data_IF_672362724000
#
_entry.id   IF_672362724000
#
_cell.length_a   1.000
_cell.length_b   1.000
_cell.length_c   1.000
_cell.angle_alpha   90.00
_cell.angle_beta   90.00
_cell.angle_gamma   90.00
#
_symmetry.space_group_name_H-M   'P 1'
#
loop_
_entity.id
_entity.type
_entity.pdbx_description
1 polymer ?
#
# COMPACT_ATOMS: atom_id res chain seq x y z
N UNK A 1 12.68 16.91 15.91
CA UNK A 1 11.13 16.57 14.66
C UNK A 1 11.41 17.85 13.36
N UNK A 2 11.22 17.65 12.96
CA UNK A 2 11.41 17.75 11.29
C UNK A 2 10.16 19.03 11.50
N UNK A 3 10.48 20.40 10.55
CA UNK A 3 9.77 21.64 10.45
C UNK A 3 8.21 21.41 10.37
N UNK A 4 7.57 21.66 10.70
CA UNK A 4 5.68 21.80 10.42
C UNK A 4 5.01 20.52 11.61
N UNK A 5 6.01 19.63 12.23
CA UNK A 5 5.25 18.38 12.96
C UNK A 5 6.06 18.83 14.78
N UNK A 6 4.86 18.19 15.67
CA UNK A 6 5.45 18.73 17.21
C UNK A 6 5.74 17.59 17.66
N UNK A 7 5.20 16.12 16.83
CA UNK A 7 6.09 14.59 17.48
C UNK A 7 6.28 14.18 16.57
N UNK A 8 7.37 13.58 16.29
CA UNK A 8 7.95 12.55 14.67
C UNK A 8 8.50 11.47 15.12
N UNK A 9 7.76 10.45 15.04
CA UNK A 9 8.41 8.64 15.43
C UNK A 9 8.03 8.50 13.91
N UNK A 10 9.43 7.50 13.51
CA UNK A 10 9.52 7.21 12.18
C UNK A 10 10.65 6.01 12.13
N UNK A 11 10.43 5.32 11.33
CA UNK A 11 11.22 3.59 11.21
C UNK A 11 12.53 4.04 10.67
N UNK A 12 13.53 3.37 11.45
CA UNK A 12 15.27 3.79 10.40
C UNK A 12 15.63 3.00 9.81
N UNK A 13 15.66 3.01 8.36
CA UNK A 13 16.40 1.88 7.10
C UNK A 13 18.05 2.12 7.33
N UNK A 14 18.60 2.54 8.37
CA UNK A 14 20.04 3.14 8.07
C UNK A 14 20.71 1.82 8.43
N UNK A 15 21.60 1.16 7.55
CA UNK A 15 22.48 0.19 8.12
C UNK A 15 23.45 0.33 9.00
N UNK A 16 23.30 -0.28 10.35
CA UNK A 16 24.11 -0.20 11.38
C UNK A 16 25.65 -0.51 11.29
N UNK A 17 26.34 0.57 12.01
CA UNK A 17 27.71 -0.02 11.78
C UNK A 17 28.15 -0.78 12.91
N UNK A 18 28.99 -1.60 12.17
CA UNK A 18 29.16 -3.20 13.14
C UNK A 18 29.40 -2.39 14.65
N UNK A 19 29.07 -2.89 15.28
CA UNK A 19 29.50 -2.80 16.83
C UNK A 19 28.96 -1.39 17.52
N UNK A 20 28.11 -0.88 17.00
CA UNK A 20 27.06 0.29 17.28
C UNK A 20 26.19 -0.41 18.33
N UNK A 21 26.17 -1.55 18.44
CA UNK A 21 24.90 -2.59 19.66
C UNK A 21 23.59 -2.03 19.20
N UNK A 22 23.09 -1.33 17.78
CA UNK A 22 21.91 -0.94 17.40
C UNK A 22 21.44 -2.11 15.95
N UNK A 23 20.74 -2.82 16.45
CA UNK A 23 19.41 -3.80 15.38
C UNK A 23 18.37 -3.32 15.13
N UNK A 24 17.91 -3.91 14.06
CA UNK A 24 16.36 -3.86 13.83
C UNK A 24 15.99 -2.71 12.54
N UNK A 25 15.03 -2.66 11.71
CA UNK A 25 14.63 -1.46 10.73
C UNK A 25 13.23 -1.25 10.82
N UNK A 26 13.01 -0.96 9.95
CA UNK A 26 11.47 -0.61 9.35
C UNK A 26 10.52 -2.02 9.21
N UNK A 27 11.22 -2.36 8.59
CA UNK A 27 11.00 -4.05 8.07
C UNK A 27 10.80 -5.26 8.96
N UNK A 28 11.37 -4.70 10.58
CA UNK A 28 11.57 -5.67 11.04
C UNK A 28 10.23 -5.47 12.26
N UNK A 29 9.88 -6.48 12.03
CA UNK A 29 7.95 -6.36 12.79
C UNK A 29 8.53 -6.21 14.28
N UNK A 30 9.55 -7.46 14.66
CA UNK A 30 9.40 -7.88 16.15
C UNK A 30 10.84 -6.91 16.55
N UNK A 31 11.20 -6.07 15.59
CA UNK A 31 12.21 -4.97 16.10
C UNK A 31 12.70 -3.75 15.35
N UNK A 32 11.43 -3.27 15.22
CA UNK A 32 11.28 -2.15 14.90
C UNK A 32 11.64 -0.75 15.75
N UNK A 33 13.13 -0.52 15.03
CA UNK A 33 13.89 0.78 15.58
C UNK A 33 13.41 2.13 14.51
N UNK A 34 13.39 3.02 15.85
CA UNK A 34 12.75 4.25 15.56
C UNK A 34 13.57 5.42 15.89
N UNK A 35 13.41 6.78 14.97
CA UNK A 35 13.85 8.06 15.34
C UNK A 35 12.32 8.41 16.33
N UNK A 36 13.03 8.59 17.61
CA UNK A 36 11.68 9.24 18.74
C UNK A 36 11.85 10.17 18.74
N UNK A 37 11.23 11.70 18.16
CA UNK A 37 11.82 12.87 18.44
C UNK A 37 13.42 13.16 18.66
N UNK A 38 14.06 12.53 17.93
CA UNK A 38 15.49 12.78 17.39
C UNK A 38 16.34 11.63 18.30
N UNK A 39 16.06 10.54 19.10
CA UNK A 39 16.36 9.60 19.85
C UNK A 39 16.36 8.01 18.97
N UNK A 40 17.07 7.79 18.81
CA UNK A 40 17.21 5.95 18.08
C UNK A 40 16.22 5.48 19.82
N UNK A 41 15.96 4.55 19.33
CA UNK A 41 14.86 3.61 20.23
C UNK A 41 14.73 2.21 19.60
N UNK A 42 15.02 1.13 19.56
CA UNK A 42 14.84 0.04 20.04
C UNK A 42 14.24 -0.82 20.61
N UNK A 43 12.91 -1.46 19.72
CA UNK A 43 11.52 -2.02 20.05
C UNK A 43 11.53 -3.93 20.02
N UNK A 44 13.10 -3.97 20.47
CA UNK A 44 12.92 -5.63 20.45
C UNK A 44 11.77 -6.44 21.19
N UNK A 45 11.22 -7.47 20.83
CA UNK A 45 10.20 -8.07 20.72
C UNK A 45 8.57 -7.38 20.96
N UNK A 46 8.93 -6.29 20.67
CA UNK A 46 7.42 -5.38 20.38
C UNK A 46 6.89 -5.69 18.77
N UNK A 47 5.74 -6.39 18.69
CA UNK A 47 5.32 -5.65 17.66
C UNK A 47 5.13 -4.66 17.06
N UNK A 48 5.49 -4.51 16.02
CA UNK A 48 5.27 -3.12 14.99
C UNK A 48 3.98 -2.01 14.96
N UNK A 49 3.05 -2.89 14.79
CA UNK A 49 1.50 -2.51 14.62
C UNK A 49 1.02 -2.34 16.09
N UNK A 50 1.78 -3.28 16.52
CA UNK A 50 0.86 -2.83 18.12
C UNK A 50 1.50 -1.29 18.72
N UNK A 51 2.75 -1.35 18.43
CA UNK A 51 3.98 0.02 18.81
C UNK A 51 3.67 1.15 18.62
N UNK A 52 3.08 0.87 17.18
CA UNK A 52 2.83 2.10 16.44
C UNK A 52 0.95 2.63 16.94
N UNK A 53 -0.25 1.93 17.03
CA UNK A 53 -1.13 1.86 18.06
C UNK A 53 -0.83 2.70 19.15
N UNK A 54 -0.13 1.76 20.10
CA UNK A 54 -0.08 2.47 21.68
C UNK A 54 0.57 3.74 21.10
N UNK A 55 1.45 4.63 20.16
CA UNK A 55 2.08 5.48 20.39
C UNK A 55 0.75 6.72 20.20
N UNK A 56 0.12 6.29 18.93
CA UNK A 56 -1.36 7.26 18.22
C UNK A 56 -2.10 7.30 19.59
N UNK A 57 -2.22 6.07 20.33
CA UNK A 57 -3.34 6.29 21.40
C UNK A 57 -2.77 7.40 22.50
N UNK A 58 -1.53 7.41 22.52
CA UNK A 58 -0.54 8.36 23.20
C UNK A 58 -0.48 9.55 22.39
N UNK A 59 -0.26 9.66 21.43
CA UNK A 59 -0.83 11.20 20.80
C UNK A 59 -1.94 11.76 21.05
N UNK A 60 -3.31 11.27 20.56
CA UNK A 60 -4.43 11.20 20.75
C UNK A 60 -4.64 11.25 22.72
N UNK A 61 -3.96 10.89 23.62
CA UNK A 61 -4.32 11.23 25.43
C UNK A 61 -3.47 12.31 25.48
N UNK A 62 -2.33 12.77 24.62
CA UNK A 62 -2.06 14.02 25.03
C UNK A 62 -2.54 15.30 24.47
N UNK A 63 -3.17 15.09 23.33
CA UNK A 63 -3.59 16.39 22.61
C UNK A 63 -4.71 16.74 22.73
N UNK A 64 -5.82 15.39 22.87
CA UNK A 64 -7.13 16.07 23.49
C UNK A 64 -7.79 16.86 24.32
N UNK A 65 -6.86 17.64 24.87
CA UNK A 65 -6.81 18.57 25.77
C UNK A 65 -6.00 19.90 25.40
N UNK A 66 -5.70 19.88 24.32
CA UNK A 66 -5.30 20.96 23.23
C UNK A 66 -6.15 22.26 22.77
N UNK A 67 -5.85 23.13 23.48
CA UNK A 67 -6.72 24.24 22.07
C UNK A 67 -6.99 24.64 20.87
N UNK A 68 -5.94 23.82 20.37
CA UNK A 68 -5.58 23.55 19.09
C UNK A 68 -5.94 22.19 18.39
N UNK A 69 -6.50 22.36 16.75
CA UNK A 69 -6.41 20.97 16.85
C UNK A 69 -5.39 20.00 16.65
N UNK A 70 -5.98 18.41 16.09
CA UNK A 70 -4.29 18.09 15.73
C UNK A 70 -4.45 17.69 14.42
N UNK A 71 -3.34 16.93 14.22
CA UNK A 71 -2.99 16.35 13.20
C UNK A 71 -2.24 14.89 13.42
N UNK A 72 -2.73 13.96 12.98
CA UNK A 72 -2.07 12.69 13.22
C UNK A 72 -1.71 11.81 12.00
N UNK A 73 -0.63 11.68 11.15
CA UNK A 73 -0.36 10.89 10.04
C UNK A 73 0.17 9.46 10.61
N UNK A 74 -0.48 8.44 10.57
CA UNK A 74 0.25 7.25 10.52
C UNK A 74 0.12 6.26 9.73
N UNK A 75 1.63 5.33 9.48
CA UNK A 75 1.91 4.65 8.35
C UNK A 75 2.58 3.07 9.03
N UNK A 76 1.38 2.26 9.29
CA UNK A 76 2.02 1.32 9.71
C UNK A 76 2.79 0.47 8.60
N UNK A 77 3.60 -0.49 8.95
CA UNK A 77 4.25 -1.31 8.16
C UNK A 77 3.15 -2.31 7.34
N UNK A 78 2.54 -2.98 8.15
CA UNK A 78 1.45 -4.14 7.60
C UNK A 78 1.08 -3.49 6.39
N UNK A 79 0.40 -4.07 5.40
CA UNK A 79 1.01 -5.41 5.39
C UNK A 79 2.60 -6.02 4.39
N UNK A 80 2.81 -4.59 4.29
CA UNK A 80 4.26 -5.11 3.66
C UNK A 80 5.08 -5.95 4.32
N UNK A 81 5.88 -6.53 3.36
CA UNK A 81 7.04 -7.95 3.93
C UNK A 81 8.04 -7.46 4.85
N UNK A 82 8.48 -8.30 5.59
CA UNK A 82 9.09 -7.76 6.44
C UNK A 82 9.90 -9.07 7.73
N UNK A 83 11.12 -8.75 8.42
CA UNK A 83 11.41 -9.88 9.33
C UNK A 83 10.35 -10.00 10.39
N UNK A 84 10.96 -11.23 10.92
CA UNK A 84 11.86 -12.23 11.02
C UNK A 84 11.33 -13.09 10.12
N UNK A 85 11.95 -13.87 9.52
CA UNK A 85 11.37 -15.18 8.52
C UNK A 85 10.69 -15.84 9.62
N UNK A 86 9.63 -16.46 9.41
CA UNK A 86 9.12 -17.28 10.15
C UNK A 86 8.65 -18.56 9.28
N UNK A 87 8.43 -20.05 10.38
CA UNK A 87 8.75 -21.41 9.62
C UNK A 87 7.82 -21.95 8.80
N UNK A 88 6.63 -20.89 8.69
CA UNK A 88 5.48 -21.18 7.75
C UNK A 88 5.34 -20.26 6.65
N UNK A 89 6.45 -19.55 6.56
CA UNK A 89 6.78 -18.68 5.10
C UNK A 89 6.74 -19.41 3.81
N UNK A 90 5.70 -18.94 3.07
CA UNK A 90 5.81 -19.72 1.95
C UNK A 90 7.52 -20.10 1.14
N UNK A 91 7.77 -21.27 0.48
CA UNK A 91 8.96 -21.83 0.00
C UNK A 91 9.15 -21.07 -1.21
N UNK A 92 9.90 -20.67 -1.53
CA UNK A 92 10.98 -20.12 -2.66
C UNK A 92 10.74 -20.63 -4.21
N UNK A 93 10.42 -20.38 -5.22
CA UNK A 93 10.14 -20.51 -6.51
C UNK A 93 10.98 -20.20 -7.53
N UNK A 94 11.66 -21.06 -8.51
CA UNK A 94 12.63 -21.48 -9.50
C UNK A 94 11.60 -20.41 -10.79
N UNK A 95 12.11 -19.27 -11.03
CA UNK A 95 11.74 -18.25 -12.07
C UNK A 95 12.97 -18.30 -13.17
N UNK A 96 12.52 -19.20 -14.62
CA UNK A 96 13.50 -18.94 -15.48
C UNK A 96 13.36 -17.95 -16.12
N UNK A 97 14.98 -17.40 -16.54
CA UNK A 97 15.15 -16.13 -16.70
C UNK A 97 16.13 -16.42 -17.91
N UNK A 98 16.38 -15.28 -18.73
CA UNK A 98 17.33 -15.31 -19.81
C UNK A 98 18.82 -15.85 -19.29
N UNK A 99 19.05 -15.51 -18.36
CA UNK A 99 20.43 -15.68 -17.71
C UNK A 99 20.51 -16.98 -16.77
N UNK A 100 19.64 -17.69 -16.94
CA UNK A 100 19.09 -18.95 -15.83
C UNK A 100 18.27 -18.88 -15.58
N UNK A 101 17.73 -19.67 -14.43
CA UNK A 101 17.24 -19.92 -13.56
C UNK A 101 17.58 -19.01 -11.67
N UNK A 102 16.65 -18.65 -11.78
CA UNK A 102 16.89 -17.58 -10.56
C UNK A 102 15.79 -17.98 -9.52
N UNK A 103 16.11 -17.77 -8.35
CA UNK A 103 15.12 -18.25 -7.04
C UNK A 103 14.78 -17.23 -6.31
N UNK A 104 13.59 -17.21 -6.65
CA UNK A 104 12.45 -15.94 -6.12
C UNK A 104 11.79 -16.35 -4.78
N UNK A 105 12.04 -15.32 -3.85
CA UNK A 105 11.27 -15.49 -2.26
C UNK A 105 9.65 -15.20 -2.54
N UNK A 106 8.79 -15.98 -1.81
CA UNK A 106 7.39 -15.37 -1.68
C UNK A 106 7.50 -14.52 -0.37
N UNK A 107 7.64 -12.89 -1.20
CA UNK A 107 7.78 -11.97 0.57
C UNK A 107 6.81 -11.85 1.38
N UNK A 108 6.31 -11.67 2.43
CA UNK A 108 5.14 -11.58 3.19
C UNK A 108 5.88 -11.13 4.49
N UNK A 109 4.85 -10.63 4.90
CA UNK A 109 4.97 -9.90 6.68
C UNK A 109 5.13 -10.81 7.71
N UNK A 110 6.02 -10.31 8.80
CA UNK A 110 6.12 -10.96 10.20
C UNK A 110 4.61 -10.97 10.82
N UNK A 111 4.06 -11.79 11.61
CA UNK A 111 2.49 -11.46 12.45
C UNK A 111 2.73 -12.70 13.88
N UNK A 112 1.86 -11.60 14.64
CA UNK A 112 2.58 -12.41 16.11
C UNK A 112 1.62 -13.46 15.63
N UNK A 113 2.49 -14.86 16.92
CA UNK A 113 1.42 -16.33 17.15
C UNK A 113 0.17 -16.34 17.24
N UNK A 114 -0.39 -14.98 17.85
CA UNK A 114 -2.68 -15.26 18.11
C UNK A 114 -3.10 -14.94 16.47
N UNK A 115 -2.41 -14.44 15.75
CA UNK A 115 -3.37 -14.25 14.22
C UNK A 115 -2.97 -15.50 13.60
N UNK A 116 -2.00 -16.33 13.64
CA UNK A 116 -1.54 -17.09 12.82
C UNK A 116 -2.77 -18.20 11.91
N UNK A 117 -2.40 -18.49 11.09
CA UNK A 117 -4.09 -19.18 10.46
C UNK A 117 -5.15 -18.90 10.41
N UNK A 118 -5.52 -17.57 10.97
CA UNK A 118 -6.89 -16.93 11.30
C UNK A 118 -7.69 -17.18 9.99
N UNK A 119 -7.00 -16.78 8.61
CA UNK A 119 -7.71 -17.14 7.69
C UNK A 119 -7.38 -18.12 6.35
N UNK A 120 -7.33 -19.09 7.04
CA UNK A 120 -7.07 -20.47 6.51
C UNK A 120 -8.26 -20.94 5.96
N UNK A 121 -9.68 -20.68 6.22
CA UNK A 121 -10.75 -21.26 6.09
C UNK A 121 -11.39 -20.34 5.10
N UNK A 122 -10.92 -18.85 5.52
CA UNK A 122 -11.62 -17.60 4.22
C UNK A 122 -10.98 -18.14 3.19
N UNK A 123 -9.64 -17.75 2.91
CA UNK A 123 -8.58 -17.47 1.74
C UNK A 123 -8.24 -18.49 1.47
N UNK A 124 -8.80 -19.43 0.45
CA UNK A 124 -8.79 -20.87 -0.45
C UNK A 124 -7.87 -20.93 -1.57
N UNK A 125 -7.49 -19.19 -1.97
CA UNK A 125 -6.87 -18.91 -3.25
C UNK A 125 -6.54 -17.41 -3.14
N UNK A 126 -5.72 -16.99 -4.02
CA UNK A 126 -4.99 -16.07 -4.07
C UNK A 126 -5.56 -15.16 -5.23
N UNK A 127 -5.98 -13.73 -4.94
CA UNK A 127 -6.76 -13.00 -5.63
C UNK A 127 -6.71 -13.24 -7.12
N UNK A 128 -5.67 -13.18 -7.02
CA UNK A 128 -4.89 -13.21 -8.92
C UNK A 128 -4.90 -15.11 -9.82
N UNK A 129 -5.12 -15.78 -8.75
CA UNK A 129 -5.16 -16.99 -9.03
C UNK A 129 -6.25 -17.93 -9.11
N UNK A 130 -7.32 -17.42 -9.86
CA UNK A 130 -8.87 -18.16 -9.94
C UNK A 130 -8.53 -19.99 -9.82
N UNK A 131 -9.51 -20.41 -9.23
CA UNK A 131 -9.62 -22.26 -9.23
C UNK A 131 -9.73 -22.78 -10.69
N UNK A 132 -10.70 -22.42 -11.55
CA UNK A 132 -10.84 -23.40 -12.44
C UNK A 132 -9.88 -22.39 -13.93
N UNK A 133 -9.55 -21.68 -14.10
CA UNK A 133 -9.63 -20.70 -14.95
C UNK A 133 -7.86 -19.91 -15.20
N UNK A 134 -7.20 -19.84 -16.10
CA UNK A 134 -5.64 -18.97 -16.06
C UNK A 134 -6.37 -18.17 -15.14
N UNK A 135 -4.52 -17.10 -14.79
CA UNK A 135 -4.43 -16.09 -14.27
C UNK A 135 -4.95 -15.34 -15.42
N UNK A 136 -4.39 -15.24 -16.52
CA UNK A 136 -4.84 -14.48 -17.54
C UNK A 136 -5.11 -15.72 -19.04
N UNK A 137 -5.76 -15.39 -19.76
CA UNK A 137 -6.04 -16.12 -20.47
C UNK A 137 -6.21 -16.15 -21.81
N UNK A 138 -5.81 -14.44 -22.41
CA UNK A 138 -5.38 -14.29 -23.62
C UNK A 138 -3.91 -13.50 -22.96
N UNK A 139 -3.02 -13.98 -23.33
CA UNK A 139 -1.95 -13.47 -23.09
C UNK A 139 -1.17 -12.79 -24.74
N UNK A 140 -1.61 -13.01 -25.45
CA UNK A 140 -1.33 -12.63 -26.93
C UNK A 140 -1.09 -11.21 -27.23
N UNK A 141 -1.88 -10.69 -26.81
CA UNK A 141 -1.85 -9.12 -26.82
C UNK A 141 -1.15 -8.33 -25.56
N UNK A 142 -0.51 -9.27 -24.75
CA UNK A 142 0.63 -8.67 -23.68
C UNK A 142 1.85 -7.77 -23.75
N UNK A 143 2.57 -7.45 -23.18
CA UNK A 143 3.79 -7.30 -23.57
C UNK A 143 4.68 -8.15 -22.91
N UNK A 144 5.65 -8.42 -24.22
CA UNK A 144 6.91 -9.37 -23.94
C UNK A 144 6.92 -10.16 -22.58
N UNK A 145 7.12 -9.53 -21.48
CA UNK A 145 7.93 -10.23 -20.38
C UNK A 145 6.51 -10.29 -19.75
N UNK A 146 5.10 -10.64 -19.88
CA UNK A 146 3.91 -10.76 -19.39
C UNK A 146 3.39 -12.51 -20.19
N UNK A 147 3.96 -11.54 -21.48
CA UNK A 147 3.78 -13.19 -22.52
C UNK A 147 4.74 -14.33 -22.65
N UNK A 148 6.16 -14.12 -22.02
CA UNK A 148 6.38 -15.66 -21.56
C UNK A 148 6.52 -16.34 -19.78
N UNK A 149 5.45 -15.47 -19.27
CA UNK A 149 5.33 -16.08 -18.02
C UNK A 149 4.24 -16.66 -18.03
N UNK A 150 5.12 -18.05 -17.30
CA UNK A 150 4.11 -19.64 -17.06
C UNK A 150 3.08 -19.12 -15.95
N UNK A 151 1.68 -20.09 -16.23
CA UNK A 151 1.26 -20.32 -15.37
C UNK A 151 1.83 -20.78 -14.45
N UNK A 152 1.33 -19.95 -12.94
CA UNK A 152 1.59 -20.78 -11.94
C UNK A 152 1.50 -22.29 -11.26
N UNK A 153 2.34 -23.02 -11.40
CA UNK A 153 2.35 -24.60 -10.90
C UNK A 153 1.20 -24.49 -9.52
N UNK A 154 1.12 -25.72 -9.27
CA UNK A 154 0.64 -26.40 -8.16
C UNK A 154 1.34 -25.61 -6.88
N UNK A 155 2.27 -25.57 -6.45
CA UNK A 155 2.90 -25.74 -5.20
C UNK A 155 3.39 -23.65 -5.27
N UNK A 156 3.21 -23.37 -6.26
CA UNK A 156 3.14 -21.73 -6.64
C UNK A 156 2.14 -21.39 -5.86
N UNK A 157 0.93 -21.37 -6.64
CA UNK A 157 -0.75 -21.30 -6.23
C UNK A 157 -0.83 -21.72 -4.87
N UNK A 158 0.21 -22.57 -4.18
CA UNK A 158 -0.41 -22.84 -2.42
C UNK A 158 0.70 -21.54 -2.14
N UNK A 159 1.91 -21.28 -2.48
CA UNK A 159 2.80 -20.49 -1.75
C UNK A 159 1.80 -19.13 -1.82
N UNK A 160 1.26 -18.60 -2.92
CA UNK A 160 0.52 -17.05 -3.03
C UNK A 160 -0.39 -17.08 -2.06
N UNK A 161 -1.15 -18.51 -2.23
CA UNK A 161 -2.45 -18.36 -1.16
C UNK A 161 -2.29 -18.03 0.29
N UNK A 162 -0.88 -18.73 0.77
CA UNK A 162 -0.41 -18.57 1.88
C UNK A 162 0.35 -17.48 2.28
N UNK A 163 0.89 -16.66 1.39
CA UNK A 163 1.40 -15.08 1.10
C UNK A 163 0.00 -14.18 1.35
N UNK A 164 -1.04 -14.76 0.50
CA UNK A 164 -2.15 -14.05 0.78
C UNK A 164 -2.77 -13.96 2.44
N UNK A 165 -3.38 -15.05 3.17
CA UNK A 165 -3.20 -15.68 4.54
C UNK A 165 -2.44 -14.59 5.48
N UNK A 166 -1.20 -14.41 4.83
CA UNK A 166 -0.26 -13.80 5.98
C UNK A 166 -0.22 -12.40 5.94
N UNK A 167 -0.82 -12.33 4.57
CA UNK A 167 -0.77 -10.18 4.80
C UNK A 167 -1.80 -10.25 5.65
N UNK A 168 -3.17 -10.80 5.20
CA UNK A 168 -4.57 -10.61 6.05
C UNK A 168 -4.50 -10.58 7.31
N UNK A 169 -3.44 -11.37 7.36
CA UNK A 169 -2.97 -11.59 9.25
C UNK A 169 -2.52 -10.56 9.54
N UNK A 170 -1.53 -9.81 9.16
CA UNK A 170 -0.63 -8.58 9.47
C UNK A 170 -1.67 -7.37 9.53
N UNK A 171 -2.90 -7.75 8.14
CA UNK A 171 -3.79 -6.25 7.87
C UNK A 171 -4.52 -6.25 9.41
N UNK A 172 -5.20 -7.51 10.01
CA UNK A 172 -5.95 -7.87 10.75
C UNK A 172 -5.19 -7.72 12.34
N UNK A 173 -4.32 -7.71 12.58
CA UNK A 173 -3.21 -7.31 13.10
C UNK A 173 -3.00 -5.71 13.51
N UNK A 174 -3.20 -5.41 12.53
CA UNK A 174 -3.31 -3.76 12.58
C UNK A 174 -4.55 -2.99 12.80
N UNK A 175 -5.75 -4.15 12.00
CA UNK A 175 -7.13 -3.64 12.14
C UNK A 175 -7.65 -3.38 13.76
N UNK A 176 -6.73 -4.49 14.12
CA UNK A 176 -7.23 -4.49 16.25
C UNK A 176 -6.76 -3.50 16.90
N UNK A 177 -5.58 -2.63 16.10
CA UNK A 177 -5.10 -1.70 16.70
C UNK A 177 -5.74 -0.23 16.16
N UNK A 178 -5.81 0.13 15.37
CA UNK A 178 -6.91 0.97 14.59
C UNK A 178 -8.55 1.16 15.83
N UNK A 179 -9.11 0.13 15.48
CA UNK A 179 -9.96 -0.29 16.80
C UNK A 179 -9.81 0.17 17.79
N UNK A 180 -8.69 0.37 18.46
CA UNK A 180 -8.74 0.54 20.27
C UNK A 180 -8.20 2.00 19.76
N UNK A 181 -7.57 2.76 18.80
CA UNK A 181 -7.40 4.20 18.55
C UNK A 181 -8.76 4.83 18.73
N UNK A 182 -9.55 4.26 17.69
CA UNK A 182 -11.05 4.71 17.68
C UNK A 182 -11.45 4.92 18.84
N UNK A 183 -11.42 3.82 19.31
CA UNK A 183 -12.03 3.41 21.23
C UNK A 183 -11.40 4.55 21.93
N UNK A 184 -9.99 5.02 21.88
CA UNK A 184 -9.29 6.30 22.39
C UNK A 184 -9.75 7.46 22.27
N UNK A 185 -10.28 7.65 20.91
CA UNK A 185 -10.94 8.88 20.54
C UNK A 185 -12.19 9.24 20.39
N UNK A 186 -13.21 7.97 20.92
CA UNK A 186 -14.30 7.82 21.81
C UNK A 186 -14.01 8.52 23.14
N UNK A 187 -13.62 7.77 23.88
CA UNK A 187 -13.01 8.00 25.51
C UNK A 187 -12.66 9.68 25.79
N UNK A 188 -11.83 9.74 25.30
CA UNK A 188 -11.76 11.37 24.62
C UNK A 188 -12.80 12.48 24.29
N UNK A 189 -13.86 12.23 23.94
CA UNK A 189 -14.55 12.78 23.30
C UNK A 189 -13.84 13.57 21.88
N UNK A 190 -13.14 12.97 21.41
CA UNK A 190 -12.44 13.78 19.83
C UNK A 190 -13.37 12.95 18.57
N UNK A 191 -13.89 11.91 18.76
CA UNK A 191 -14.35 11.17 17.75
C UNK A 191 -15.31 11.70 16.87
N UNK A 192 -16.15 12.64 17.41
CA UNK A 192 -17.11 12.83 17.03
C UNK A 192 -16.65 14.22 16.08
N UNK A 193 -15.52 15.20 16.70
CA UNK A 193 -14.78 15.83 15.89
C UNK A 193 -13.56 15.50 15.15
N UNK A 194 -13.03 14.49 14.62
CA UNK A 194 -12.13 13.97 14.14
C UNK A 194 -12.47 13.74 12.12
N UNK A 195 -12.22 14.15 11.34
CA UNK A 195 -12.00 13.44 10.11
C UNK A 195 -11.00 12.05 10.00
N UNK A 196 -11.39 11.03 10.02
CA UNK A 196 -10.39 9.93 9.36
C UNK A 196 -10.70 9.76 8.13
N UNK A 197 -9.57 9.56 7.57
CA UNK A 197 -8.93 9.36 6.20
C UNK A 197 -8.35 7.87 6.08
N UNK A 198 -8.83 6.70 5.89
CA UNK A 198 -7.87 5.62 5.45
C UNK A 198 -7.33 5.31 3.98
N UNK A 199 -6.29 4.93 3.76
CA UNK A 199 -5.85 5.07 1.86
C UNK A 199 -4.73 4.07 2.27
N UNK A 200 -4.23 3.65 1.01
CA UNK A 200 -3.28 2.91 0.92
C UNK A 200 -2.03 3.81 -0.38
N UNK A 201 -0.69 3.53 0.15
CA UNK A 201 0.38 4.23 -0.76
C UNK A 201 0.60 3.48 -2.20
N UNK A 202 -0.04 2.85 -2.49
CA UNK A 202 -0.23 1.46 -3.06
C UNK A 202 -0.80 0.02 -2.50
N UNK A 203 -1.55 -0.16 -3.76
CA UNK A 203 -2.30 -1.96 -4.32
C UNK A 203 -0.38 -2.54 -4.31
N UNK A 204 -0.98 -4.02 -4.41
CA UNK A 204 0.12 -4.91 -4.70
C UNK A 204 -0.64 -6.56 -5.07
N UNK A 205 0.19 -6.93 -6.03
CA UNK A 205 -0.71 -8.00 -7.22
C UNK A 205 -0.07 -9.34 -6.25
N UNK A 206 -1.05 -10.20 -6.44
CA UNK A 206 -0.61 -11.85 -5.91
C UNK A 206 -1.61 -12.53 -6.96
N UNK A 207 -0.58 -13.14 -8.22
CA UNK A 207 -0.96 -13.77 -9.15
C UNK A 207 -1.51 -13.52 -10.47
N UNK A 208 -1.65 -12.15 -10.52
CA UNK A 208 -2.57 -11.29 -11.33
C UNK A 208 -1.32 -11.10 -12.70
N UNK A 209 -2.31 -11.43 -14.05
CA UNK A 209 -1.32 -11.59 -14.91
C UNK A 209 -0.30 -12.45 -15.05
N UNK A 210 -0.32 -13.54 -14.68
CA UNK A 210 0.80 -14.81 -14.03
C UNK A 210 1.89 -13.91 -13.37
N UNK A 211 1.75 -13.17 -12.58
CA UNK A 211 2.80 -12.60 -11.91
C UNK A 211 2.76 -13.10 -10.34
N UNK A 212 3.72 -13.67 -10.10
CA UNK A 212 3.52 -14.27 -8.54
C UNK A 212 3.77 -13.21 -7.27
N UNK A 213 4.15 -12.16 -7.31
CA UNK A 213 4.08 -10.78 -6.14
C UNK A 213 4.66 -9.90 -6.93
N UNK A 214 4.16 -8.42 -6.04
CA UNK A 214 4.83 -6.97 -6.32
C UNK A 214 4.08 -6.13 -6.56
N UNK A 215 5.13 -5.35 -7.09
CA UNK A 215 3.65 -3.19 -7.19
C UNK A 215 4.49 -3.01 -8.28
N UNK A 216 4.72 -1.27 -8.62
CA UNK A 216 5.46 -0.57 -10.01
C UNK A 216 4.35 -0.39 -10.82
N UNK A 217 4.00 -2.02 -11.07
CA UNK A 217 3.06 -2.15 -12.21
C UNK A 217 2.27 -0.91 -12.83
N UNK A 218 0.96 -0.63 -13.87
CA UNK A 218 0.24 0.04 -13.68
C UNK A 218 -1.03 -0.57 -13.95
N UNK A 219 -0.95 -2.00 -12.95
CA UNK A 219 -2.32 -2.81 -13.21
C UNK A 219 -3.18 -2.60 -11.83
N UNK A 220 -4.42 -2.81 -12.23
CA UNK A 220 -5.42 -2.17 -11.49
C UNK A 220 -5.20 -2.70 -9.76
N UNK A 221 -4.73 -3.57 -9.58
CA UNK A 221 -4.28 -4.03 -8.43
C UNK A 221 -3.32 -3.60 -7.52
N UNK A 222 -2.26 -2.72 -8.21
CA UNK A 222 -1.28 -2.00 -7.95
C UNK A 222 -2.00 -0.51 -7.84
N UNK A 223 -2.80 0.19 -8.86
CA UNK A 223 -2.84 1.31 -8.32
C UNK A 223 -4.22 2.06 -8.54
N UNK A 224 -5.66 0.85 -8.00
CA UNK A 224 -6.49 1.04 -7.34
C UNK A 224 -6.48 1.22 -5.95
N UNK A 225 -5.87 1.46 -4.88
CA UNK A 225 -6.13 1.29 -3.46
C UNK A 225 -7.24 2.12 -2.74
N UNK A 226 -7.62 1.66 -1.54
CA UNK A 226 -9.04 1.73 -1.27
C UNK A 226 -9.09 3.19 -0.51
N UNK A 227 -9.91 4.02 -0.13
CA UNK A 227 -9.67 5.41 0.17
C UNK A 227 -11.29 5.18 0.92
N UNK A 228 -11.44 5.44 2.36
CA UNK A 228 -12.18 5.81 3.33
C UNK A 228 -12.50 6.96 3.72
N UNK A 229 -13.23 7.98 4.21
CA UNK A 229 -13.44 9.32 4.59
C UNK A 229 -14.16 9.10 5.79
N UNK A 230 -14.61 9.07 6.93
CA UNK A 230 -15.78 9.41 7.63
C UNK A 230 -14.93 10.33 8.50
N UNK A 231 -16.57 11.39 9.46
CA UNK A 231 -15.85 12.63 10.10
C UNK A 231 -17.68 13.41 10.60
N UNK A 232 -17.00 14.52 11.01
CA UNK A 232 -18.81 14.63 11.08
C UNK A 232 -19.22 15.68 9.73
N UNK A 233 -20.42 15.38 9.69
CA UNK A 233 -21.13 16.05 8.06
C UNK A 233 -20.62 15.31 6.97
N UNK A 234 -20.11 14.36 6.59
CA UNK A 234 -19.34 13.68 5.87
C UNK A 234 -20.50 12.63 5.53
N UNK A 235 -21.26 12.27 4.03
CA UNK A 235 -22.22 11.73 3.53
C UNK A 235 -21.79 10.34 3.54
N UNK A 236 -22.89 9.40 4.05
CA UNK A 236 -22.50 7.75 4.06
C UNK A 236 -22.96 7.41 2.78
N UNK A 237 -21.71 6.57 2.18
CA UNK A 237 -22.87 6.01 0.85
C UNK A 237 -20.82 5.78 0.47
N UNK A 238 -21.23 4.93 -0.87
CA UNK A 238 -19.85 4.33 -2.03
C UNK A 238 -20.23 5.39 -2.94
N UNK A 239 -18.96 5.62 -3.02
CA UNK A 239 -18.48 6.98 -4.27
C UNK A 239 -17.87 6.20 -5.41
N UNK A 240 -17.86 6.73 -6.72
CA UNK A 240 -17.14 6.51 -7.95
C UNK A 240 -16.67 7.62 -8.65
N UNK A 241 -16.76 8.60 -8.41
CA UNK A 241 -15.30 10.05 -8.30
C UNK A 241 -14.16 9.75 -7.92
N UNK A 242 -13.47 9.78 -9.76
CA UNK A 242 -12.12 9.72 -9.38
C UNK A 242 -11.19 10.53 -8.79
N UNK A 243 -10.94 9.82 -7.80
CA UNK A 243 -9.91 10.69 -6.59
C UNK A 243 -8.17 9.67 -6.53
N UNK A 244 -7.42 10.76 -6.57
CA UNK A 244 -5.77 10.13 -6.38
C UNK A 244 -5.49 10.45 -5.42
N UNK A 245 -4.10 9.65 -4.93
CA UNK A 245 -4.01 10.05 -3.31
C UNK A 245 -2.81 11.62 -3.14
N UNK A 246 -2.90 11.97 -4.45
CA UNK A 246 -2.57 13.35 -4.78
C UNK A 246 -3.87 14.41 -4.43
N UNK A 247 -5.07 14.31 -4.78
CA UNK A 247 -6.24 14.76 -4.04
C UNK A 247 -6.55 15.08 -2.52
N UNK A 248 -5.81 14.17 -1.64
CA UNK A 248 -5.42 14.07 -0.45
C UNK A 248 -5.23 14.93 0.21
N UNK A 249 -3.79 15.72 0.20
CA UNK A 249 -3.23 16.73 0.30
C UNK A 249 -4.30 18.25 0.38
N UNK A 250 -5.09 18.56 -1.08
CA UNK A 250 -5.55 18.98 -1.44
C UNK A 250 -6.82 19.60 -0.58
N UNK A 251 -7.27 17.99 -0.47
CA UNK A 251 -8.61 18.20 0.42
C UNK A 251 -8.51 18.17 2.14
N UNK A 252 -6.98 17.70 2.69
CA UNK A 252 -6.42 18.20 3.92
C UNK A 252 -6.71 19.34 4.47
N UNK A 253 -6.00 20.30 3.13
CA UNK A 253 -5.41 21.64 3.41
C UNK A 253 -6.82 22.28 3.43
N UNK A 254 -8.19 21.87 2.45
CA UNK A 254 -9.04 22.94 2.50
C UNK A 254 -10.09 22.10 3.56
N UNK A 255 -10.14 21.26 4.15
CA UNK A 255 -10.94 20.32 5.42
C UNK A 255 -10.16 21.58 6.25
N UNK A 256 -8.78 21.55 6.63
CA UNK A 256 -8.32 22.57 7.69
C UNK A 256 -8.20 23.94 7.16
N UNK A 257 -9.01 24.70 6.87
CA UNK A 257 -8.89 26.00 6.19
C UNK A 257 -7.79 26.66 6.16
N UNK A 258 -6.24 25.79 5.28
CA UNK A 258 -5.26 26.10 5.50
C UNK A 258 -4.92 26.74 3.75
N UNK A 259 -4.41 27.31 3.60
CA UNK A 259 -3.75 27.86 2.40
C UNK A 259 -3.57 26.83 1.64
N UNK A 260 -3.66 26.65 -0.35
CA UNK A 260 -3.50 25.63 -0.77
C UNK A 260 -1.89 26.12 -1.14
N UNK A 261 -0.90 24.90 -1.10
CA UNK A 261 0.08 24.91 -1.65
C UNK A 261 0.31 25.83 -3.50
N UNK A 262 1.28 26.35 -3.85
CA UNK A 262 1.56 27.06 -4.89
C UNK A 262 1.67 25.32 -5.83
N UNK A 263 1.12 25.53 -7.04
CA UNK A 263 1.35 24.24 -7.99
C UNK A 263 1.08 22.78 -7.62
N UNK A 264 -0.13 22.36 -6.72
CA UNK A 264 -0.24 21.46 -6.62
C UNK A 264 -1.07 20.64 -7.36
N UNK A 265 -0.89 19.53 -7.82
CA UNK A 265 -1.39 18.49 -8.84
C UNK A 265 -2.79 18.02 -8.49
N UNK A 266 -2.91 18.04 -7.30
CA UNK A 266 -4.21 17.59 -6.63
C UNK A 266 -5.38 18.33 -6.50
N UNK A 267 -6.92 18.10 -6.93
CA UNK A 267 -8.10 19.19 -6.53
C UNK A 267 -8.97 18.64 -5.03
N UNK A 268 -9.17 19.21 -4.11
CA UNK A 268 -9.75 19.34 -3.25
C UNK A 268 -11.24 18.19 -3.52
N UNK A 269 -11.61 17.57 -2.34
CA UNK A 269 -12.68 16.51 -2.69
C UNK A 269 -13.70 17.10 -1.66
N UNK A 270 -13.59 17.91 -0.86
CA UNK A 270 -14.47 18.40 0.05
C UNK A 270 -16.03 18.50 -0.49
N UNK A 271 -16.14 19.03 -1.63
CA UNK A 271 -17.65 19.05 -2.29
C UNK A 271 -18.42 17.76 -2.36
N UNK A 272 -17.60 17.03 -2.81
CA UNK A 272 -17.80 15.19 -3.00
C UNK A 272 -18.05 14.25 -1.51
N UNK A 273 -17.26 14.81 -0.75
CA UNK A 273 -17.33 14.04 1.19
C UNK A 273 -18.83 14.92 1.21
N UNK A 274 -19.21 15.76 0.75
CA UNK A 274 -20.25 16.34 1.64
C UNK A 274 -21.27 16.85 1.03
N UNK A 275 -21.17 16.30 -0.07
CA UNK A 275 -22.48 16.72 -1.65
C UNK A 275 -22.15 15.61 -2.42
N UNK A 276 -23.35 15.27 -3.74
CA UNK A 276 -23.56 14.30 -4.15
C UNK A 276 -22.29 14.00 -5.03
N UNK A 277 -22.11 12.61 -5.10
CA UNK A 277 -21.34 12.36 -6.19
C UNK A 277 -21.03 12.73 -7.41
N UNK A 278 -19.93 12.27 -8.23
CA UNK A 278 -19.41 13.18 -9.12
C UNK A 278 -19.37 11.79 -10.05
N UNK A 279 -19.63 11.61 -11.62
CA UNK A 279 -19.40 10.93 -12.78
C UNK A 279 -17.77 10.79 -13.02
N UNK A 280 -16.98 10.00 -13.67
CA UNK A 280 -15.92 9.98 -13.73
C UNK A 280 -15.60 10.84 -15.13
N UNK A 281 -15.47 11.89 -14.95
CA UNK A 281 -15.28 13.14 -16.00
C UNK A 281 -13.78 13.04 -16.21
N UNK A 282 -12.75 12.81 -15.45
CA UNK A 282 -11.17 13.19 -15.57
C UNK A 282 -10.42 12.06 -15.61
N UNK A 283 -9.29 11.75 -16.87
CA UNK A 283 -8.27 11.24 -17.17
C UNK A 283 -7.25 11.08 -15.78
N UNK A 284 -7.12 10.14 -14.75
CA UNK A 284 -5.80 9.86 -13.99
C UNK A 284 -4.94 9.20 -14.54
N UNK A 285 -3.12 9.88 -14.70
CA UNK A 285 -2.20 9.94 -15.13
C UNK A 285 -1.90 8.47 -14.01
N UNK A 286 -0.96 7.40 -15.05
CA UNK A 286 -0.32 6.94 -14.41
C UNK A 286 0.96 6.91 -14.92
N UNK A 287 1.99 6.81 -14.19
CA UNK A 287 3.28 6.97 -14.81
C UNK A 287 4.34 5.95 -13.76
N UNK A 288 4.99 4.65 -14.04
CA UNK A 288 6.16 3.71 -13.44
C UNK A 288 7.99 3.70 -14.03
N UNK A 289 8.67 3.50 -12.98
CA UNK A 289 9.59 3.16 -12.96
C UNK A 289 10.67 1.97 -12.74
N UNK A 290 10.52 0.94 -13.63
CA UNK A 290 10.81 -0.30 -13.13
C UNK A 290 12.37 -0.39 -12.62
N UNK A 291 12.74 -0.15 -11.78
CA UNK A 291 14.37 -0.23 -11.13
C UNK A 291 15.01 -1.26 -11.66
N UNK A 292 15.94 -1.41 -11.94
CA UNK A 292 17.04 -2.28 -13.03
C UNK A 292 16.44 -3.01 -14.53
N UNK A 293 15.77 -2.23 -14.63
CA UNK A 293 15.83 -2.58 -16.27
C UNK A 293 15.77 -1.27 -16.77
N UNK A 294 17.18 -1.56 -17.74
CA UNK A 294 18.10 -0.37 -18.43
C UNK A 294 17.22 -0.83 -20.02
N UNK A 295 15.99 -0.11 -20.11
CA UNK A 295 15.37 0.26 -21.88
C UNK A 295 16.92 1.08 -22.57
N UNK A 296 17.04 0.89 -23.52
CA UNK A 296 17.91 2.11 -24.41
C UNK A 296 16.75 2.17 -24.78
N UNK A 297 16.96 3.83 -24.52
CA UNK A 297 16.43 4.97 -24.93
C UNK A 297 15.57 4.81 -26.30
N UNK A 298 14.14 4.45 -25.49
CA UNK A 298 13.11 4.97 -27.45
C UNK A 298 11.79 5.28 -26.30
N UNK A 299 12.07 7.04 -26.49
CA UNK A 299 10.59 7.75 -26.01
C UNK A 299 9.54 7.36 -26.89
N UNK A 300 8.96 5.88 -26.95
CA UNK A 300 7.62 5.23 -27.70
C UNK A 300 6.64 5.97 -27.07
N UNK A 301 6.27 7.30 -27.03
CA UNK A 301 5.06 7.95 -25.70
C UNK A 301 5.10 8.19 -24.73
N UNK A 302 6.28 7.26 -24.03
CA UNK A 302 6.55 7.48 -22.75
C UNK A 302 7.68 8.68 -22.24
N UNK A 303 7.41 9.83 -21.00
CA UNK A 303 8.63 10.32 -20.96
C UNK A 303 9.67 9.64 -20.79
N UNK A 304 10.69 10.63 -21.14
CA UNK A 304 12.27 9.63 -20.75
C UNK A 304 12.82 9.68 -19.37
N UNK A 305 13.03 8.57 -18.80
CA UNK A 305 13.67 7.93 -17.63
C UNK A 305 12.28 7.21 -16.74
N UNK A 306 11.34 7.16 -17.78
CA UNK A 306 10.02 5.98 -17.42
C UNK A 306 10.03 5.00 -17.72
N UNK A 307 9.06 3.96 -17.12
CA UNK A 307 9.49 2.52 -17.92
C UNK A 307 7.63 2.04 -18.75
N UNK A 308 6.83 3.00 -17.89
CA UNK A 308 5.33 3.39 -18.66
C UNK A 308 5.00 4.65 -18.17
N UNK A 309 4.37 4.70 -19.08
CA UNK A 309 3.23 6.21 -18.92
C UNK A 309 1.77 5.44 -19.64
N UNK A 310 0.77 5.83 -18.69
CA UNK A 310 -0.56 5.77 -19.20
C UNK A 310 -1.93 6.06 -18.31
N UNK A 311 -3.01 6.59 -19.12
CA UNK A 311 -4.39 6.88 -18.88
C UNK A 311 -5.31 5.69 -18.00
N UNK A 312 -5.91 6.35 -16.92
CA UNK A 312 -7.28 5.95 -16.83
C UNK A 312 -8.78 6.23 -16.78
N UNK A 313 -9.59 6.54 -17.47
CA UNK A 313 -10.94 6.88 -17.10
C UNK A 313 -11.42 6.26 -16.39
N UNK A 314 -13.02 6.26 -16.37
CA UNK A 314 -13.82 5.58 -15.50
C UNK A 314 -14.02 3.79 -16.29
N UNK A 315 -13.93 4.27 -17.85
CA UNK A 315 -14.20 2.54 -17.97
C UNK A 315 -12.81 1.69 -18.83
N UNK A 316 -12.21 2.88 -19.79
CA UNK A 316 -10.73 2.15 -20.35
C UNK A 316 -9.76 2.84 -19.29
N UNK A 317 -8.87 2.24 -19.52
CA UNK A 317 -6.92 1.96 -18.94
C UNK A 317 -6.24 1.84 -20.37
N UNK A 318 -5.17 2.39 -20.68
CA UNK A 318 -3.95 2.55 -21.28
C UNK A 318 -3.20 2.67 -20.90
N UNK A 319 -2.05 1.36 -21.00
CA UNK A 319 -0.66 1.10 -20.21
C UNK A 319 0.52 1.37 -21.69
N UNK A 320 1.21 2.35 -21.87
CA UNK A 320 2.52 2.34 -22.66
C UNK A 320 3.74 1.90 -22.25
N UNK A 321 4.40 1.37 -22.71
CA UNK A 321 5.68 0.81 -22.63
C UNK A 321 6.58 1.27 -23.29
N UNK A 322 8.07 1.73 -22.28
CA UNK A 322 9.53 2.22 -23.27
C UNK A 322 9.98 1.56 -24.25
N UNK A 323 9.21 0.17 -24.56
CA UNK A 323 9.60 -0.93 -25.53
C UNK A 323 8.77 -0.34 -26.88
N UNK A 324 7.64 0.35 -26.81
CA UNK A 324 6.67 0.57 -27.75
C UNK A 324 5.57 -0.36 -27.49
N UNK A 325 5.55 -1.18 -27.34
CA UNK A 325 4.05 -2.17 -26.51
C UNK A 325 3.31 -1.06 -25.79
N UNK A 326 2.22 -1.85 -26.06
CA UNK A 326 1.08 -1.25 -24.90
C UNK A 326 0.05 -1.90 -24.99
N UNK A 327 -0.93 -1.86 -23.57
CA UNK A 327 -1.98 -2.56 -23.23
C UNK A 327 -3.40 -1.80 -23.25
N UNK A 328 -4.65 -1.76 -24.07
CA UNK A 328 -5.51 -1.07 -24.05
C UNK A 328 -6.42 -2.17 -22.71
N UNK A 329 -7.39 -1.68 -21.73
CA UNK A 329 -8.06 -2.87 -20.63
C UNK A 329 -9.74 -1.76 -20.81
N UNK A 330 -10.79 -2.57 -21.21
CA UNK A 330 -12.00 -2.39 -21.22
C UNK A 330 -12.22 -2.84 -19.00
N UNK A 331 -12.71 -1.92 -18.70
CA UNK A 331 -12.80 -2.27 -17.47
C UNK A 331 -14.24 -2.98 -16.84
N UNK A 332 -14.89 -3.21 -18.08
CA UNK A 332 -16.39 -3.54 -17.87
C UNK A 332 -16.35 -5.17 -18.57
N UNK A 333 -15.38 -5.41 -19.34
CA UNK A 333 -15.99 -6.64 -19.96
C UNK A 333 -14.84 -7.56 -19.97
#
# INVERSE_FOLDING_TARGET
VPAGWTDWMAGLETPWRRGSGISGNTYDYFNYTQNINGRTVQNRGKYSSTLIGNEVQGLVSKYHRSTKPFFIWVTPVAPHHGGPTESDDPRPYRMATRNGPRVQKFVTPARPGWVKGRFNGQITHAPGVPVSRPAEANIRDKPRNVRWAPEATRSEKRSLRNAERQRAEAIFAWDREFGKIIDRLKATGEYDKTIIMFTSDNGFYIGEHRQRLGKIKAYEPVIHVPLVVAGPGIQQGVRYTPTTTFDLTSTILDLADARPLPGMDGSSKVSQLYGPDQDWDTAVVTEGLLTGVRYRDRGHGVPRGLTTSGLRTGRYKLIKYSTGESELYDLLT
#
